data_IF_433894535930
#
_entry.id   IF_433894535930
#
_cell.length_a   1.000
_cell.length_b   1.000
_cell.length_c   1.000
_cell.angle_alpha   90.00
_cell.angle_beta   90.00
_cell.angle_gamma   90.00
#
_symmetry.space_group_name_H-M   'P 1'
#
loop_
_entity.id
_entity.type
_entity.pdbx_description
1 polymer ?
#
# COMPACT_ATOMS: atom_id res chain seq x y z
N UNK A 1 -4.28 -24.51 -31.95
CA UNK A 1 -5.02 -24.49 -30.46
C UNK A 1 -4.81 -25.00 -28.94
N UNK A 2 -4.69 -23.66 -28.35
CA UNK A 2 -4.79 -23.92 -27.04
C UNK A 2 -5.37 -24.07 -26.54
N UNK A 3 -5.84 -25.66 -25.59
CA UNK A 3 -6.89 -25.83 -25.01
C UNK A 3 -7.04 -25.25 -23.64
N UNK A 4 -8.61 -25.04 -23.21
CA UNK A 4 -9.27 -24.83 -21.83
C UNK A 4 -8.16 -25.10 -21.32
N UNK A 5 -7.22 -26.27 -20.90
CA UNK A 5 -7.05 -27.00 -19.92
C UNK A 5 -5.32 -26.36 -19.40
N UNK A 6 -5.18 -25.87 -20.21
CA UNK A 6 -3.49 -24.90 -20.72
C UNK A 6 -3.92 -23.12 -19.98
N UNK A 7 -5.07 -22.74 -20.35
CA UNK A 7 -5.62 -21.41 -19.81
C UNK A 7 -5.79 -21.77 -18.55
N UNK A 8 -6.35 -22.75 -17.82
CA UNK A 8 -7.08 -22.92 -16.51
C UNK A 8 -5.63 -22.99 -15.73
N UNK A 9 -4.52 -24.01 -16.29
CA UNK A 9 -3.56 -24.12 -15.46
C UNK A 9 -2.80 -22.86 -15.19
N UNK A 10 -2.39 -21.67 -16.76
CA UNK A 10 -1.83 -20.38 -16.40
C UNK A 10 -2.03 -19.65 -15.64
N UNK A 11 -3.61 -19.34 -15.45
CA UNK A 11 -4.37 -18.98 -14.41
C UNK A 11 -4.37 -19.25 -13.35
N UNK A 12 -4.37 -20.76 -12.55
CA UNK A 12 -4.13 -20.78 -11.65
C UNK A 12 -2.47 -20.71 -11.10
N UNK A 13 -1.62 -21.41 -11.96
CA UNK A 13 -0.05 -20.44 -11.76
C UNK A 13 0.08 -19.04 -11.33
N UNK A 14 -1.03 -17.97 -11.92
CA UNK A 14 -0.73 -16.70 -11.65
C UNK A 14 -1.33 -16.65 -10.33
N UNK A 15 -2.49 -17.17 -9.93
CA UNK A 15 -3.35 -17.08 -8.76
C UNK A 15 -2.32 -17.26 -7.52
N UNK A 16 -1.17 -18.21 -7.78
CA UNK A 16 -0.29 -18.93 -6.68
C UNK A 16 0.76 -17.90 -6.89
N UNK A 17 1.26 -17.55 -7.72
CA UNK A 17 2.42 -16.47 -7.49
C UNK A 17 1.57 -14.84 -6.89
N UNK A 18 0.70 -14.37 -6.94
CA UNK A 18 -0.14 -13.77 -6.28
C UNK A 18 0.08 -13.68 -5.19
N UNK A 19 -1.01 -15.11 -5.08
CA UNK A 19 -0.57 -15.46 -2.94
C UNK A 19 0.50 -15.49 -2.37
N UNK A 20 1.46 -15.93 -3.39
CA UNK A 20 3.13 -16.52 -2.33
C UNK A 20 3.82 -14.72 -2.30
N UNK A 21 3.16 -13.51 -3.01
CA UNK A 21 3.85 -12.67 -3.35
C UNK A 21 3.30 -11.56 -2.14
N UNK A 22 1.85 -11.74 -1.63
CA UNK A 22 0.88 -11.59 -0.64
C UNK A 22 1.78 -11.66 0.56
N UNK A 23 1.48 -13.05 0.42
CA UNK A 23 1.84 -14.14 1.87
C UNK A 23 3.44 -13.90 2.10
N UNK A 24 4.34 -13.21 1.89
CA UNK A 24 5.39 -13.00 2.05
C UNK A 24 5.64 -11.50 2.56
N UNK A 25 4.23 -11.03 2.95
CA UNK A 25 4.71 -9.56 3.70
C UNK A 25 4.70 -9.69 5.14
N UNK A 26 5.88 -8.88 5.33
CA UNK A 26 6.45 -8.81 7.01
C UNK A 26 5.77 -7.59 7.71
N UNK A 27 4.67 -7.26 7.00
CA UNK A 27 3.89 -6.35 7.75
C UNK A 27 4.51 -4.44 7.73
N UNK A 28 5.83 -4.15 7.28
CA UNK A 28 6.14 -3.10 7.24
C UNK A 28 5.64 -2.67 5.60
N UNK A 29 5.28 -1.09 5.78
CA UNK A 29 5.01 -0.88 4.29
C UNK A 29 6.04 -0.74 3.38
N UNK A 30 6.78 -0.41 3.75
CA UNK A 30 8.72 -0.55 2.87
C UNK A 30 8.17 -1.98 2.03
N UNK A 31 8.18 -3.09 2.65
CA UNK A 31 7.92 -4.43 1.96
C UNK A 31 6.46 -3.84 1.15
N UNK A 32 5.06 -3.85 1.73
CA UNK A 32 4.27 -3.65 0.86
C UNK A 32 4.51 -2.83 -0.61
N UNK A 33 5.18 -1.65 -0.05
CA UNK A 33 5.56 -1.50 -1.89
C UNK A 33 5.85 -1.94 -2.82
N UNK A 34 7.20 -2.75 -2.26
CA UNK A 34 7.78 -3.90 -3.19
C UNK A 34 6.95 -4.93 -3.34
N UNK A 35 6.01 -5.32 -2.33
CA UNK A 35 4.78 -6.60 -3.22
C UNK A 35 4.09 -5.63 -4.34
N UNK A 36 3.22 -4.36 -3.90
CA UNK A 36 2.45 -3.81 -4.57
C UNK A 36 3.31 -3.73 -6.02
N UNK A 37 4.19 -3.56 -6.51
CA UNK A 37 4.93 -3.32 -7.49
C UNK A 37 5.10 -4.63 -8.34
N UNK A 38 5.42 -5.77 -7.19
CA UNK A 38 5.24 -7.28 -8.01
C UNK A 38 4.15 -7.45 -8.19
N UNK A 39 3.05 -7.65 -7.41
CA UNK A 39 1.57 -7.95 -7.89
C UNK A 39 0.95 -7.39 -9.22
N UNK A 40 1.57 -5.87 -9.31
CA UNK A 40 1.24 -5.33 -10.57
C UNK A 40 1.46 -5.56 -11.90
N UNK A 41 2.83 -6.38 -11.72
CA UNK A 41 3.35 -7.16 -12.82
C UNK A 41 2.66 -8.32 -12.97
N UNK A 42 2.32 -9.19 -12.28
CA UNK A 42 1.81 -10.05 -12.14
C UNK A 42 -0.27 -10.02 -12.58
N UNK A 43 -0.84 -9.18 -12.10
CA UNK A 43 -1.86 -8.50 -12.98
C UNK A 43 -1.84 -8.09 -14.60
N UNK A 44 -0.91 -7.38 -15.02
CA UNK A 44 -0.17 -7.28 -16.32
C UNK A 44 -0.52 -8.44 -17.23
N UNK A 45 0.22 -9.30 -16.64
CA UNK A 45 0.09 -11.19 -17.18
C UNK A 45 -1.41 -11.75 -17.01
N UNK A 46 -2.28 -11.41 -16.18
CA UNK A 46 -3.02 -11.84 -16.04
C UNK A 46 -4.69 -10.86 -17.03
N UNK A 47 -4.07 -9.71 -17.31
CA UNK A 47 -4.89 -9.20 -18.39
C UNK A 47 -4.24 -9.21 -19.52
N UNK A 48 -3.41 -9.79 -19.88
CA UNK A 48 -3.16 -9.97 -20.81
C UNK A 48 -3.92 -11.30 -21.29
N UNK A 49 -3.23 -12.47 -20.98
CA UNK A 49 -3.65 -13.93 -20.48
C UNK A 49 -5.27 -13.75 -20.85
N UNK A 50 -6.00 -12.68 -20.46
CA UNK A 50 -7.50 -13.01 -20.26
C UNK A 50 -8.25 -11.97 -21.40
N UNK A 51 -7.89 -10.92 -22.10
CA UNK A 51 -7.42 -10.55 -23.10
C UNK A 51 -7.47 -11.58 -24.60
N UNK A 52 -6.49 -12.63 -24.54
CA UNK A 52 -6.25 -13.66 -25.53
C UNK A 52 -7.29 -14.25 -25.67
N UNK A 53 -7.74 -14.94 -24.27
CA UNK A 53 -8.74 -15.61 -23.87
C UNK A 53 -10.33 -15.65 -24.37
N UNK A 54 -10.71 -13.92 -24.07
CA UNK A 54 -12.17 -13.78 -24.40
C UNK A 54 -12.32 -13.59 -25.58
N UNK A 55 -11.56 -13.76 -26.52
CA UNK A 55 -11.88 -14.52 -27.92
C UNK A 55 -12.29 -15.67 -28.04
N UNK A 56 -11.99 -16.57 -27.46
CA UNK A 56 -11.87 -18.10 -27.79
C UNK A 56 -12.87 -19.16 -26.59
N UNK A 57 -12.82 -19.13 -25.85
CA UNK A 57 -14.02 -19.64 -24.83
C UNK A 57 -14.61 -19.05 -23.51
N UNK A 58 -15.79 -19.41 -22.81
CA UNK A 58 -16.16 -19.01 -21.25
C UNK A 58 -15.35 -19.58 -20.71
N UNK A 59 -14.10 -19.17 -19.74
CA UNK A 59 -13.49 -19.95 -19.06
C UNK A 59 -13.94 -19.48 -17.34
N UNK A 60 -15.28 -20.35 -16.97
CA UNK A 60 -15.24 -20.36 -15.37
C UNK A 60 -13.85 -20.42 -14.46
N UNK A 61 -14.41 -19.51 -13.40
CA UNK A 61 -13.27 -20.25 -12.01
C UNK A 61 -13.68 -21.30 -11.51
N UNK A 62 -12.73 -22.07 -11.31
CA UNK A 62 -13.29 -23.13 -10.08
C UNK A 62 -13.26 -22.69 -8.86
N UNK A 63 -13.71 -23.38 -7.82
CA UNK A 63 -13.72 -23.09 -6.54
C UNK A 63 -12.76 -22.57 -5.43
N UNK A 64 -11.49 -23.40 -6.11
CA UNK A 64 -9.99 -23.25 -5.43
C UNK A 64 -9.54 -21.71 -5.88
N UNK A 65 -9.99 -21.59 -6.97
CA UNK A 65 -9.38 -20.34 -7.40
C UNK A 65 -10.24 -19.14 -6.37
N UNK A 66 -11.45 -19.16 -6.85
CA UNK A 66 -12.49 -18.35 -6.14
C UNK A 66 -11.98 -18.26 -4.48
N UNK A 67 -11.51 -18.76 -3.93
CA UNK A 67 -11.19 -19.34 -2.32
C UNK A 67 -9.40 -18.57 -2.11
N UNK A 68 -8.87 -18.72 -2.98
CA UNK A 68 -7.25 -18.34 -3.40
C UNK A 68 -7.48 -16.41 -3.75
N UNK A 69 -8.59 -16.13 -4.34
CA UNK A 69 -8.74 -14.68 -4.68
C UNK A 69 -9.08 -14.22 -3.63
N UNK A 70 -9.97 -14.75 -2.73
CA UNK A 70 -10.55 -14.22 -1.51
C UNK A 70 -9.42 -13.71 -0.58
N UNK A 71 -8.84 -15.08 -0.43
CA UNK A 71 -7.61 -14.94 0.25
C UNK A 71 -6.74 -13.60 -0.09
N UNK A 72 -6.24 -13.77 -1.12
CA UNK A 72 -5.40 -12.51 -2.05
C UNK A 72 -6.07 -10.97 -1.39
N UNK A 73 -7.50 -10.86 -1.67
CA UNK A 73 -7.90 -9.77 -1.04
C UNK A 73 -7.66 -9.28 0.34
N UNK A 74 -8.08 -10.43 1.08
CA UNK A 74 -8.00 -10.47 2.50
C UNK A 74 -6.86 -10.17 2.96
N UNK A 75 -4.70 -9.97 1.88
CA UNK A 75 -3.93 -10.13 2.55
C UNK A 75 -3.69 -8.28 1.89
N UNK A 76 -4.47 -7.81 0.24
CA UNK A 76 -4.61 -6.42 0.10
C UNK A 76 -5.29 -5.43 1.10
N UNK A 77 -6.24 -6.13 1.70
CA UNK A 77 -6.83 -5.01 2.55
C UNK A 77 -6.04 -4.95 3.55
N UNK A 78 -5.36 -5.57 4.17
CA UNK A 78 -4.52 -5.61 5.35
C UNK A 78 -3.32 -4.48 5.45
N UNK A 79 -2.86 -4.75 4.10
CA UNK A 79 -1.89 -3.90 3.58
C UNK A 79 -2.28 -2.31 3.75
N UNK A 80 -3.47 -2.34 2.82
CA UNK A 80 -3.84 -0.68 2.43
C UNK A 80 -4.18 -0.07 4.21
N UNK A 81 -4.69 -1.03 4.86
CA UNK A 81 -5.36 -0.70 6.60
C UNK A 81 -3.35 0.15 6.69
N UNK A 82 -2.57 -0.99 6.81
CA UNK A 82 -1.25 -0.91 7.34
C UNK A 82 -0.97 0.61 6.88
N UNK A 83 -1.01 0.89 5.06
CA UNK A 83 -0.28 1.97 4.88
C UNK A 83 -1.23 2.99 5.41
N UNK A 84 -2.04 2.97 5.42
CA UNK A 84 -3.31 4.04 5.71
C UNK A 84 -2.89 4.63 7.19
N UNK A 85 -2.81 3.68 8.00
CA UNK A 85 -2.45 3.71 9.73
C UNK A 85 -0.81 4.66 9.59
N UNK A 86 -0.09 4.42 8.65
CA UNK A 86 1.28 4.81 9.02
C UNK A 86 1.45 6.07 8.11
N UNK A 87 0.28 6.51 7.67
CA UNK A 87 -0.11 7.63 6.85
C UNK A 87 -0.59 8.74 7.60
N UNK A 88 -1.58 8.49 8.60
CA UNK A 88 -1.68 9.07 9.88
C UNK A 88 -1.03 9.41 10.79
N UNK A 89 -0.54 8.57 11.48
CA UNK A 89 1.26 8.40 11.94
C UNK A 89 1.88 9.87 11.68
N UNK A 90 2.05 9.51 10.33
CA UNK A 90 3.23 10.90 9.63
C UNK A 90 2.73 11.78 9.60
N UNK A 91 1.17 12.09 9.14
CA UNK A 91 0.24 13.11 9.72
C UNK A 91 0.61 14.07 10.66
N UNK A 92 0.22 13.19 11.87
CA UNK A 92 0.37 13.69 13.32
C UNK A 92 1.65 14.38 13.92
N UNK A 93 3.29 13.72 13.42
CA UNK A 93 4.04 13.98 13.61
C UNK A 93 4.49 15.43 12.78
N UNK A 94 4.17 15.85 11.24
CA UNK A 94 4.35 16.81 11.34
C UNK A 94 3.49 18.15 12.15
N UNK A 95 2.20 17.48 12.29
CA UNK A 95 1.33 18.77 12.85
C UNK A 95 1.83 19.13 14.11
N UNK A 96 2.84 17.61 14.80
CA UNK A 96 3.52 18.38 16.27
C UNK A 96 4.83 18.58 15.86
N UNK A 97 5.65 18.67 15.00
CA UNK A 97 6.79 19.58 14.28
C UNK A 97 6.21 21.21 13.96
N UNK A 98 5.01 21.12 13.52
CA UNK A 98 4.18 22.53 13.23
C UNK A 98 4.18 23.19 14.05
N UNK A 99 3.88 22.60 15.57
CA UNK A 99 3.41 23.42 16.47
C UNK A 99 4.25 23.49 17.41
N UNK A 100 5.82 22.59 17.15
CA UNK A 100 6.47 22.93 17.68
C UNK A 100 7.59 24.53 17.73
N UNK A 101 7.75 24.51 15.75
CA UNK A 101 7.82 25.31 15.23
C UNK A 101 7.21 26.96 15.76
N UNK A 102 5.98 26.60 15.33
CA UNK A 102 5.42 27.48 16.23
C UNK A 102 5.45 28.55 17.47
N UNK A 103 5.39 27.71 18.24
CA UNK A 103 6.22 27.95 20.02
C UNK A 103 7.46 28.34 20.12
N UNK A 104 8.58 27.68 19.04
CA UNK A 104 10.29 27.90 19.21
C UNK A 104 9.97 29.98 18.66
N UNK A 105 9.31 30.15 17.06
CA UNK A 105 9.15 30.89 16.74
C UNK A 105 8.34 31.89 17.38
N UNK A 106 7.20 32.16 18.70
CA UNK A 106 7.15 32.99 19.34
C UNK A 106 8.13 33.04 20.87
N UNK A 107 8.49 32.13 21.24
CA UNK A 107 9.43 32.50 21.91
C UNK A 107 10.65 33.53 21.83
N UNK A 108 11.38 33.09 20.69
CA UNK A 108 12.36 33.72 19.71
C UNK A 108 12.21 35.50 19.42
N UNK A 109 11.03 35.15 18.98
CA UNK A 109 10.48 36.59 18.75
C UNK A 109 10.54 37.48 19.67
N UNK A 110 9.31 36.94 21.33
CA UNK A 110 9.35 37.75 22.09
C UNK A 110 10.74 38.25 22.91
N UNK A 111 11.82 37.50 22.50
CA UNK A 111 13.01 38.00 23.30
C UNK A 111 13.61 39.05 22.46
N UNK A 112 12.73 40.08 22.19
CA UNK A 112 13.16 41.15 21.38
C UNK A 112 12.77 42.69 21.83
N UNK A 113 12.80 42.90 23.29
CA UNK A 113 12.82 43.88 24.35
C UNK A 113 13.12 43.77 25.40
N UNK A 114 14.41 44.01 25.65
CA UNK A 114 15.11 44.19 27.21
C UNK A 114 13.92 45.63 27.94
N UNK A 115 13.65 45.78 28.50
CA UNK A 115 12.46 46.56 29.25
C UNK A 115 13.87 46.10 30.25
N UNK A 116 14.60 47.22 30.33
CA UNK A 116 15.71 47.77 30.98
C UNK A 116 14.29 48.84 32.14
N UNK A 117 13.77 48.16 33.12
CA UNK A 117 13.13 48.87 34.36
C UNK A 117 14.72 50.05 34.92
N UNK A 118 14.40 51.13 34.54
CA UNK A 118 15.19 52.36 34.89
C UNK A 118 14.58 52.44 36.51
N UNK A 119 15.10 51.88 37.58
CA UNK A 119 14.77 52.55 39.12
C UNK A 119 15.85 54.24 39.11
N UNK A 120 15.48 55.11 38.81
CA UNK A 120 15.60 55.89 38.54
C UNK A 120 16.55 56.57 40.29
N UNK A 121 17.71 57.68 39.96
CA UNK A 121 17.65 58.22 40.99
C UNK A 121 17.53 60.02 40.57
#
# INVERSE_FOLDING_TARGET
MTTTKHWNQMRSELLEKMYQVVTSWDGTTQEALVITEKNQEILIHWQNMTKQVGNEEFLPYTEIEKEKQTEILSFQQRMIASISNERLVVMSQMKQINQKNKVRDNYVSVKRDSLFIDKGL
#
